data_IF_056394848824
#
_entry.id   IF_056394848824
#
_cell.length_a   1.000
_cell.length_b   1.000
_cell.length_c   1.000
_cell.angle_alpha   90.00
_cell.angle_beta   90.00
_cell.angle_gamma   90.00
#
_symmetry.space_group_name_H-M   'P 1'
#
loop_
_entity.id
_entity.type
_entity.pdbx_description
1 polymer ?
#
# COMPACT_ATOMS: atom_id res chain seq x y z
N UNK A 1 26.86 5.83 -3.51
CA UNK A 1 26.61 5.15 -3.04
C UNK A 1 25.12 4.90 -2.88
N UNK A 2 24.12 3.84 -2.96
CA UNK A 2 23.44 3.59 -4.69
C UNK A 2 22.10 4.12 -4.16
N UNK A 3 21.77 4.75 -5.42
CA UNK A 3 20.43 5.36 -6.71
C UNK A 3 19.73 3.89 -6.60
N UNK A 4 18.22 4.68 -5.62
CA UNK A 4 17.27 3.65 -5.84
C UNK A 4 16.07 4.85 -5.29
N UNK A 5 15.96 4.98 -6.61
CA UNK A 5 14.08 5.29 -7.18
C UNK A 5 14.62 5.75 -8.62
N UNK A 6 14.94 5.08 -9.72
CA UNK A 6 14.64 5.43 -10.96
C UNK A 6 13.27 5.23 -11.05
N UNK A 7 12.93 6.21 -11.51
CA UNK A 7 11.35 6.79 -12.25
C UNK A 7 10.40 5.76 -12.53
N UNK A 8 9.37 5.71 -12.14
CA UNK A 8 7.96 5.40 -12.96
C UNK A 8 7.39 7.18 -13.43
N UNK A 9 7.62 7.28 -14.34
CA UNK A 9 7.20 8.56 -15.32
C UNK A 9 5.55 7.88 -15.95
N UNK A 10 5.00 7.68 -15.40
CA UNK A 10 3.63 7.16 -16.21
C UNK A 10 2.14 8.02 -15.09
N UNK A 11 1.90 9.24 -15.79
CA UNK A 11 1.07 9.84 -15.45
C UNK A 11 -0.42 8.85 -17.02
N UNK A 12 -1.70 9.25 -17.11
CA UNK A 12 -2.37 9.17 -16.08
C UNK A 12 -3.43 7.59 -16.08
N UNK A 13 -3.45 6.95 -15.74
CA UNK A 13 -4.12 5.97 -15.44
C UNK A 13 -4.21 5.61 -13.90
N UNK A 14 -5.49 5.88 -13.11
CA UNK A 14 -5.57 5.51 -11.59
C UNK A 14 -5.41 4.35 -11.36
N UNK A 15 -3.75 3.82 -11.20
CA UNK A 15 -3.06 2.56 -10.97
C UNK A 15 -4.05 2.75 -9.54
N UNK A 16 -4.22 1.22 -9.12
CA UNK A 16 -5.20 0.41 -7.92
C UNK A 16 -3.30 0.11 -7.28
N UNK A 17 -3.18 0.23 -6.40
CA UNK A 17 -1.99 -0.12 -5.37
C UNK A 17 -2.56 -0.90 -4.06
N UNK A 18 -2.04 -2.06 -4.27
CA UNK A 18 -2.45 -2.79 -2.78
C UNK A 18 -1.17 -3.30 -2.15
N UNK A 19 -1.08 -2.52 -1.05
CA UNK A 19 -0.45 -3.02 0.13
C UNK A 19 -0.37 -3.68 1.27
N UNK A 20 0.31 -4.65 1.51
CA UNK A 20 0.08 -5.21 2.38
C UNK A 20 0.95 -4.73 3.59
N UNK A 21 0.70 -4.29 5.18
CA UNK A 21 1.65 -4.44 5.97
C UNK A 21 1.61 -5.36 7.28
N UNK A 22 2.99 -5.99 7.23
CA UNK A 22 2.60 -7.01 8.64
C UNK A 22 4.15 -6.71 9.15
N UNK A 23 3.44 -6.46 10.93
CA UNK A 23 4.90 -6.24 11.45
C UNK A 23 4.73 -7.52 12.84
N UNK A 24 5.61 -8.25 13.01
CA UNK A 24 5.35 -9.63 14.24
C UNK A 24 5.30 -8.94 15.13
N UNK A 25 5.74 -7.80 15.62
CA UNK A 25 5.99 -7.30 16.74
C UNK A 25 5.43 -6.34 17.44
N UNK A 26 3.94 -6.12 16.77
CA UNK A 26 2.57 -5.41 17.25
C UNK A 26 2.27 -4.76 16.00
N UNK A 27 1.01 -3.54 16.71
CA UNK A 27 0.24 -3.17 15.04
C UNK A 27 0.71 -1.31 14.87
N UNK A 28 1.63 -1.24 15.80
CA UNK A 28 2.19 0.57 15.83
C UNK A 28 2.68 0.49 14.85
N UNK A 29 3.52 0.06 13.98
CA UNK A 29 4.45 0.33 12.83
C UNK A 29 3.43 0.50 11.66
N UNK A 30 2.53 -1.12 11.98
CA UNK A 30 1.64 -1.81 10.75
C UNK A 30 0.81 -0.75 10.21
N UNK A 31 -0.24 0.05 11.22
CA UNK A 31 -1.07 1.34 10.86
C UNK A 31 -0.39 2.63 10.71
N UNK A 32 1.15 2.84 11.53
CA UNK A 32 1.70 3.85 10.64
C UNK A 32 2.63 4.09 9.62
N UNK A 33 2.96 2.55 8.66
CA UNK A 33 3.18 2.51 7.39
C UNK A 33 2.07 2.41 6.48
N UNK A 34 0.90 1.69 6.69
CA UNK A 34 -0.46 1.64 6.12
C UNK A 34 -0.94 3.61 5.67
N UNK A 35 -0.84 4.35 6.90
CA UNK A 35 -1.35 5.58 6.45
C UNK A 35 0.01 6.51 6.25
N UNK A 36 0.83 6.14 5.77
CA UNK A 36 1.63 6.94 5.48
C UNK A 36 2.19 6.56 3.76
N UNK A 37 1.55 5.06 3.58
CA UNK A 37 1.42 4.42 2.41
C UNK A 37 -0.02 4.92 1.88
N UNK A 38 -0.65 5.40 2.32
CA UNK A 38 -2.16 6.02 1.91
C UNK A 38 -2.15 7.49 1.48
N UNK A 39 -1.49 8.19 2.61
CA UNK A 39 -0.63 9.74 2.14
C UNK A 39 -0.11 9.63 0.97
N UNK A 40 0.96 9.28 0.65
CA UNK A 40 1.75 9.31 -0.40
C UNK A 40 1.09 8.91 -1.12
N UNK A 41 0.16 8.15 -1.79
CA UNK A 41 -0.95 7.45 -2.87
C UNK A 41 -1.10 8.43 -3.06
N UNK A 42 -2.37 9.01 -2.18
CA UNK A 42 -3.24 10.74 -2.28
C UNK A 42 -2.07 11.39 -2.76
N UNK A 43 -1.02 11.48 -2.19
CA UNK A 43 -0.16 12.84 -2.65
C UNK A 43 0.30 12.96 -4.31
N UNK A 44 0.36 11.75 -4.64
CA UNK A 44 1.00 11.38 -5.81
C UNK A 44 -0.70 10.51 -6.53
N UNK A 45 -1.67 10.86 -6.69
CA UNK A 45 -3.15 10.59 -7.12
C UNK A 45 -3.20 9.35 -7.33
N UNK A 46 -3.02 8.29 -6.85
CA UNK A 46 -2.91 6.83 -6.83
C UNK A 46 -4.17 6.74 -5.96
N UNK A 47 -4.91 5.04 -6.41
CA UNK A 47 -5.66 4.70 -5.60
C UNK A 47 -4.95 3.59 -4.87
N UNK A 48 -4.85 3.81 -3.37
CA UNK A 48 -4.13 2.75 -2.76
C UNK A 48 -5.16 2.26 -1.66
N UNK A 49 -4.86 1.30 -1.51
CA UNK A 49 -5.79 0.04 -0.31
C UNK A 49 -4.28 -0.85 0.34
N UNK A 50 -4.90 -0.38 1.90
CA UNK A 50 -3.37 -1.14 1.92
C UNK A 50 -4.21 -2.35 3.25
N UNK A 51 -3.71 -3.54 3.44
CA UNK A 51 -4.59 -4.65 4.12
C UNK A 51 -2.90 -4.32 5.66
N UNK A 52 -3.53 -4.66 6.83
CA UNK A 52 -2.57 -4.41 8.05
C UNK A 52 -2.85 -6.01 8.50
N UNK A 53 -1.57 -6.61 8.65
CA UNK A 53 -1.26 -8.04 8.92
C UNK A 53 -0.38 -8.08 10.51
N UNK A 54 -1.68 -7.71 11.82
CA UNK A 54 -0.87 -7.32 12.60
C UNK A 54 -1.28 -8.66 14.03
N UNK A 55 -0.39 -8.99 14.75
CA UNK A 55 -0.57 -10.02 16.04
C UNK A 55 -2.36 -10.19 16.80
N UNK A 56 -3.41 -9.03 16.04
CA UNK A 56 -4.19 -8.92 16.00
C UNK A 56 -5.43 -9.58 15.02
N UNK A 57 -4.86 -9.58 14.07
CA UNK A 57 -5.55 -10.12 13.11
C UNK A 57 -5.33 -9.66 11.79
N UNK A 58 -5.96 -9.84 10.81
CA UNK A 58 -6.06 -8.95 9.44
C UNK A 58 -6.89 -8.12 9.20
N UNK A 59 -6.88 -6.94 9.39
CA UNK A 59 -7.88 -5.80 8.99
C UNK A 59 -7.63 -4.96 7.82
N UNK A 60 -8.43 -4.54 6.47
CA UNK A 60 -8.20 -4.43 5.22
C UNK A 60 -8.40 -5.52 3.92
N UNK A 61 -8.90 -6.51 4.32
CA UNK A 61 -8.83 -7.65 3.28
C UNK A 61 -9.28 -7.27 2.03
N UNK A 62 -8.36 -8.03 1.01
CA UNK A 62 -8.97 -8.05 -0.27
C UNK A 62 -9.70 -8.50 -1.00
N UNK A 63 -10.64 -7.92 -1.85
CA UNK A 63 -11.66 -8.50 -2.42
C UNK A 63 -10.79 -9.02 -3.49
N UNK A 64 -10.89 -10.48 -4.40
CA UNK A 64 -10.70 -11.15 -5.55
C UNK A 64 -10.77 -9.60 -6.41
N UNK A 65 -11.78 -9.32 -6.98
CA UNK A 65 -12.06 -8.25 -7.46
C UNK A 65 -10.93 -7.29 -7.71
N UNK A 66 -10.62 -6.32 -6.15
CA UNK A 66 -9.45 -5.66 -5.84
C UNK A 66 -8.15 -5.93 -6.73
N UNK A 67 -7.76 -7.61 -6.44
CA UNK A 67 -6.35 -8.10 -6.99
C UNK A 67 -6.41 -7.77 -8.29
N UNK A 68 -7.72 -8.57 -8.84
CA UNK A 68 -7.92 -8.42 -10.24
C UNK A 68 -7.72 -7.08 -11.24
N UNK A 69 -7.91 -6.07 -10.46
CA UNK A 69 -7.58 -4.62 -11.00
C UNK A 69 -6.50 -3.96 -10.20
N UNK A 70 -6.05 -4.51 -9.44
CA UNK A 70 -4.54 -4.06 -9.12
C UNK A 70 -3.32 -3.99 -10.18
N UNK A 71 -3.00 -2.72 -10.00
CA UNK A 71 -1.08 -2.89 -11.11
C UNK A 71 -0.65 -3.13 -10.07
N UNK A 72 -0.30 -3.06 -8.77
CA UNK A 72 0.95 -3.56 -8.17
C UNK A 72 -0.06 -3.72 -6.90
#
# INVERSE_FOLDING_TARGET
MPELFADTKSAPSRLLILGITACPTGIAHTYMAAEKLESAAAELGYEMKVETHGSVGVEGTFSQDDIDRADA
#
